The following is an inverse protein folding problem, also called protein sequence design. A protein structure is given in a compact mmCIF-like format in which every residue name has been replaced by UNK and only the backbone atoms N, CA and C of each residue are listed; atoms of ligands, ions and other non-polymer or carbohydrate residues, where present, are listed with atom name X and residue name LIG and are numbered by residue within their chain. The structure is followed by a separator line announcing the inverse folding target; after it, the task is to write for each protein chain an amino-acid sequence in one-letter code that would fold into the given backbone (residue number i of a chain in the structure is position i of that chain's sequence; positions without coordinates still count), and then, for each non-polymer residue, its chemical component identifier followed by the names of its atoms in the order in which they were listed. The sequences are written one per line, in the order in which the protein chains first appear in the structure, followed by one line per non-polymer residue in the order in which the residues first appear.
data_IF_783560455804
#
_entry.id   IF_783560455804
#
_cell.length_a   1.000
_cell.length_b   1.000
_cell.length_c   1.000
_cell.angle_alpha   90.00
_cell.angle_beta   90.00
_cell.angle_gamma   90.00
#
_symmetry.space_group_name_H-M   'P 1'
#
loop_
_entity.id
_entity.type
_entity.pdbx_description
1 polymer ?
#
# COMPACT_ATOMS: atom_id res chain seq x y z
N UNK A 1 5.15 4.42 11.45
CA UNK A 1 4.61 3.04 11.05
C UNK A 1 6.04 2.07 11.18
N UNK A 2 7.43 2.08 11.43
CA UNK A 2 8.42 1.76 11.92
C UNK A 2 8.53 0.81 13.02
N UNK A 3 7.75 1.47 14.08
CA UNK A 3 7.77 0.40 15.68
C UNK A 3 6.79 -1.17 15.27
N UNK A 4 7.55 -1.73 15.62
CA UNK A 4 7.32 -3.08 15.84
C UNK A 4 5.38 -3.15 16.48
N UNK A 5 4.37 -3.88 16.15
CA UNK A 5 3.32 -3.70 16.83
C UNK A 5 3.96 -4.67 18.32
N UNK A 6 2.64 -4.19 19.25
CA UNK A 6 2.06 -4.92 20.60
C UNK A 6 2.37 -6.34 20.45
N UNK A 7 2.66 -7.22 21.44
CA UNK A 7 2.59 -8.14 20.91
C UNK A 7 0.92 -9.07 20.88
N UNK A 8 0.90 -9.52 20.30
CA UNK A 8 -0.80 -10.19 20.01
C UNK A 8 -1.36 -9.04 19.16
N UNK A 9 -1.15 -8.49 18.41
CA UNK A 9 -2.17 -7.26 17.40
C UNK A 9 -1.05 -7.00 16.14
N UNK A 10 -1.70 -6.88 15.42
CA UNK A 10 -1.18 -6.50 13.53
C UNK A 10 -1.32 -5.15 13.57
N UNK A 11 -0.03 -5.08 13.06
CA UNK A 11 0.12 -3.84 12.05
C UNK A 11 -1.02 -3.49 11.16
N UNK A 12 -1.52 -2.51 11.39
CA UNK A 12 -2.34 -2.21 9.92
C UNK A 12 -2.11 -0.64 9.64
N UNK A 13 -1.95 -0.31 8.39
CA UNK A 13 -1.05 0.70 7.86
C UNK A 13 -2.05 1.31 6.65
N UNK A 14 -2.60 2.77 7.28
CA UNK A 14 -3.67 3.52 6.37
C UNK A 14 -2.83 4.42 5.75
N UNK A 15 -2.71 4.71 4.58
CA UNK A 15 -1.78 5.08 3.91
C UNK A 15 -2.65 5.64 2.21
N UNK A 16 -2.24 6.73 1.72
CA UNK A 16 -2.39 7.16 0.11
C UNK A 16 -1.57 6.60 -0.40
N UNK A 17 -1.55 6.79 -1.57
CA UNK A 17 -0.64 6.95 -2.83
C UNK A 17 1.08 6.85 -2.40
N UNK A 18 1.01 7.47 -1.26
CA UNK A 18 2.67 7.96 -0.54
C UNK A 18 3.40 6.61 -0.13
N UNK A 19 2.48 5.65 -0.01
CA UNK A 19 3.10 4.22 0.03
C UNK A 19 3.13 3.73 -1.20
N UNK A 20 2.91 4.12 -1.99
CA UNK A 20 3.23 3.27 -3.82
C UNK A 20 4.23 3.08 -3.73
N UNK A 21 5.36 4.43 -3.50
CA UNK A 21 6.84 4.55 -4.10
C UNK A 21 7.11 4.78 -3.29
N UNK A 22 7.49 5.45 -2.20
CA UNK A 22 8.45 5.81 -1.03
C UNK A 22 9.08 5.34 0.04
N UNK A 23 7.91 4.54 0.23
CA UNK A 23 7.95 3.80 2.06
C UNK A 23 8.42 2.11 1.87
N UNK A 24 8.85 1.85 2.34
CA UNK A 24 9.18 0.29 2.50
C UNK A 24 9.19 0.16 4.09
N UNK A 25 7.60 -0.47 4.33
CA UNK A 25 7.26 -0.78 5.74
C UNK A 25 7.34 -2.10 5.82
N UNK A 26 8.08 -2.72 6.69
CA UNK A 26 8.63 -4.29 6.88
C UNK A 26 7.79 -5.06 7.82
N UNK A 27 7.50 -6.46 6.91
CA UNK A 27 6.40 -7.11 7.43
C UNK A 27 5.17 -6.75 6.91
N UNK A 28 5.03 -5.76 5.57
CA UNK A 28 3.52 -6.01 5.38
C UNK A 28 3.26 -6.98 3.94
N UNK A 29 2.19 -7.74 4.50
CA UNK A 29 2.05 -9.23 3.59
C UNK A 29 0.65 -9.38 3.17
N UNK A 30 0.12 -8.28 3.29
CA UNK A 30 -1.44 -8.00 2.67
C UNK A 30 -1.50 -5.99 2.52
N UNK A 31 -2.25 -6.25 1.03
CA UNK A 31 -2.09 -5.00 0.38
C UNK A 31 -4.33 -4.98 0.12
N UNK A 32 -4.40 -3.87 0.57
CA UNK A 32 -5.88 -4.01 -0.12
C UNK A 32 -6.02 -2.88 -0.43
N UNK A 33 -5.72 -2.53 -1.76
CA UNK A 33 -6.11 -1.54 -2.82
C UNK A 33 -7.33 -0.87 -3.46
N UNK A 34 -7.27 0.01 -3.35
CA UNK A 34 -9.27 0.88 -3.28
C UNK A 34 -8.93 1.12 -4.95
N UNK A 35 -8.24 1.07 -5.57
CA UNK A 35 -7.89 1.06 -7.19
C UNK A 35 -8.35 2.46 -7.25
N UNK A 36 -8.01 3.60 -6.71
CA UNK A 36 -8.08 5.08 -6.67
C UNK A 36 -7.10 6.12 -6.60
N UNK A 37 -7.51 7.03 -7.09
CA UNK A 37 -6.03 8.45 -6.64
C UNK A 37 -6.41 9.72 -7.09
N UNK A 38 -6.01 10.48 -5.81
CA UNK A 38 -6.63 11.94 -5.90
C UNK A 38 -5.13 12.36 -6.64
N UNK A 39 -4.81 12.92 -7.75
CA UNK A 39 -3.57 13.34 -8.49
C UNK A 39 -3.91 15.11 -8.33
N UNK A 40 -2.81 15.42 -7.84
CA UNK A 40 -2.62 17.05 -7.60
C UNK A 40 -2.79 17.88 -8.46
N UNK A 41 -3.23 17.51 -9.91
CA UNK A 41 -3.47 18.11 -10.91
C UNK A 41 -5.23 18.35 -11.26
N UNK A 42 -5.74 17.56 -10.27
CA UNK A 42 -6.87 16.82 -11.14
C UNK A 42 -7.77 16.89 -9.58
N UNK A 43 -8.81 17.68 -9.33
CA UNK A 43 -9.90 17.91 -8.37
C UNK A 43 -10.83 16.74 -7.91
N UNK A 44 -10.96 15.65 -8.91
CA UNK A 44 -11.53 14.36 -8.39
C UNK A 44 -10.69 13.21 -8.56
N UNK A 45 -11.37 12.26 -7.55
CA UNK A 45 -10.69 11.33 -7.14
C UNK A 45 -11.07 9.88 -8.64
N UNK A 46 -10.06 9.63 -9.07
CA UNK A 46 -10.18 8.88 -10.37
C UNK A 46 -9.25 7.37 -10.21
N UNK A 47 -9.48 6.79 -11.01
CA UNK A 47 -8.84 4.93 -11.25
C UNK A 47 -7.23 5.31 -11.01
N UNK A 48 -6.57 4.49 -10.92
CA UNK A 48 -5.57 4.46 -11.16
C UNK A 48 -4.77 3.51 -12.50
N UNK A 49 -3.93 3.82 -12.46
CA UNK A 49 -3.20 3.48 -14.08
C UNK A 49 -2.96 1.78 -13.67
N UNK A 50 -3.20 0.48 -14.51
CA UNK A 50 -2.46 -0.48 -14.43
C UNK A 50 -1.04 -1.01 -13.79
N UNK A 51 0.06 0.04 -14.09
CA UNK A 51 1.08 0.27 -13.99
C UNK A 51 1.54 0.15 -12.24
N UNK A 52 0.29 1.53 -11.93
CA UNK A 52 0.21 1.64 -10.13
C UNK A 52 -0.42 0.59 -9.73
N UNK A 53 -1.16 -0.27 -10.71
CA UNK A 53 -1.76 -1.01 -9.09
C UNK A 53 -0.66 -2.45 -9.22
N UNK A 54 -0.28 -2.38 -10.11
CA UNK A 54 0.95 -3.73 -10.20
C UNK A 54 2.05 -3.00 -9.11
N UNK A 55 2.70 -1.73 -8.72
CA UNK A 55 3.40 -1.46 -7.91
C UNK A 55 2.73 -1.49 -6.69
N UNK A 56 1.58 -0.99 -6.11
CA UNK A 56 0.65 -1.24 -4.79
C UNK A 56 0.80 -2.91 -4.95
N UNK A 57 0.28 -3.98 -5.47
CA UNK A 57 0.27 -4.80 -5.41
C UNK A 57 1.70 -5.74 -4.91
N UNK A 58 2.65 -5.18 -5.52
CA UNK A 58 4.52 -5.22 -4.84
C UNK A 58 4.57 -5.08 -3.95
N UNK A 59 4.01 -4.74 -2.86
CA UNK A 59 4.00 -4.18 -1.70
C UNK A 59 3.65 -5.00 -0.47
N UNK A 60 3.24 -5.93 -0.97
CA UNK A 60 2.53 -7.11 0.02
C UNK A 60 3.35 -8.53 -0.03
N UNK A 61 4.57 -8.60 -1.12
CA UNK A 61 5.33 -9.37 -1.59
C UNK A 61 6.98 -8.79 -1.05
N UNK A 62 7.30 -8.02 -0.35
CA UNK A 62 8.21 -7.45 -0.21
C UNK A 62 9.32 -8.53 0.44
N UNK A 63 9.19 -8.97 2.02
CA UNK A 63 10.09 -9.86 2.36
C UNK A 63 9.53 -11.35 2.42
N UNK A 64 8.52 -11.44 2.33
CA UNK A 64 7.60 -12.96 2.32
C UNK A 64 6.33 -12.76 1.06
N UNK A 65 6.42 -14.54 0.59
CA UNK A 65 4.92 -14.37 0.13
C UNK A 65 3.83 -13.62 0.59
N UNK A 66 2.76 -12.61 -0.19
CA UNK A 66 1.58 -12.15 0.71
C UNK A 66 0.91 -11.78 -0.72
N UNK A 67 -0.57 -11.05 -0.46
CA UNK A 67 -1.72 -10.78 -1.20
C UNK A 67 -1.95 -9.47 -1.13
N UNK A 68 -2.70 -9.60 -2.16
CA UNK A 68 -3.07 -7.99 -2.83
C UNK A 68 -4.88 -8.63 -3.12
N UNK A 69 -5.88 -7.44 -2.36
CA UNK A 69 -7.33 -7.61 -2.76
C UNK A 69 -7.26 -6.22 -3.21
#
# INVERSE_FOLDING_TARGET
VFRPPPAGARLCVVATNVAETSLTIPGIKYVVDCGRVKKRFYDRVTWISQASANQRAGRAGRTEPGHCY
#
